data_IF_152837267612
#
_entry.id   IF_152837267612
#
_cell.length_a   1.000
_cell.length_b   1.000
_cell.length_c   1.000
_cell.angle_alpha   90.00
_cell.angle_beta   90.00
_cell.angle_gamma   90.00
#
_symmetry.space_group_name_H-M   'P 1'
#
loop_
_entity.id
_entity.type
_entity.pdbx_description
1 polymer ?
#
# COMPACT_ATOMS: atom_id res chain seq x y z
N UNK A 1 -9.32 7.58 -0.38
CA UNK A 1 -9.85 8.67 -1.17
C UNK A 1 -9.48 9.41 -2.10
N UNK A 2 -9.01 9.72 -3.12
CA UNK A 2 -8.04 10.42 -4.24
C UNK A 2 -7.24 11.49 -3.97
N UNK A 3 -6.02 10.89 -4.13
CA UNK A 3 -5.14 12.33 -3.62
C UNK A 3 -5.39 13.55 -4.34
N UNK A 4 -6.29 13.82 -5.26
CA UNK A 4 -6.55 15.50 -5.63
C UNK A 4 -7.89 14.94 -5.76
N UNK A 5 -8.74 15.13 -4.70
CA UNK A 5 -10.08 15.74 -4.16
C UNK A 5 -9.59 16.20 -3.06
N UNK A 6 -10.65 17.14 -2.59
CA UNK A 6 -10.76 18.10 -1.81
C UNK A 6 -10.87 17.34 -0.14
N UNK A 7 -11.63 15.99 -0.07
CA UNK A 7 -11.19 15.43 0.98
C UNK A 7 -10.01 15.23 1.67
N UNK A 8 -8.98 14.80 0.66
CA UNK A 8 -7.56 14.42 0.90
C UNK A 8 -7.16 15.82 1.51
N UNK A 9 -7.14 16.54 0.44
CA UNK A 9 -6.45 18.12 0.49
C UNK A 9 -7.02 18.73 2.45
N UNK A 10 -8.40 18.08 2.95
CA UNK A 10 -8.66 18.28 3.87
C UNK A 10 -8.51 17.64 4.89
N UNK A 11 -8.09 15.91 4.95
CA UNK A 11 -7.74 15.07 5.68
C UNK A 11 -6.44 15.30 5.92
N UNK A 12 -5.52 15.63 5.19
CA UNK A 12 -4.28 15.56 5.47
C UNK A 12 -3.82 16.85 6.36
N UNK A 13 -4.14 17.94 6.15
CA UNK A 13 -3.72 18.78 7.25
C UNK A 13 -4.68 18.63 8.56
N UNK A 14 -5.15 18.27 8.82
CA UNK A 14 -6.06 17.31 10.20
C UNK A 14 -5.29 16.50 10.66
N UNK A 15 -4.69 15.38 10.22
CA UNK A 15 -3.77 14.12 10.46
C UNK A 15 -2.73 14.81 10.69
N UNK A 16 -1.86 15.73 10.08
CA UNK A 16 -0.76 16.34 10.28
C UNK A 16 -1.08 17.37 11.72
N UNK A 17 -1.87 17.88 11.71
CA UNK A 17 -2.05 18.37 13.09
C UNK A 17 -2.27 17.71 14.01
N UNK A 18 -3.11 16.59 14.26
CA UNK A 18 -3.12 16.10 15.21
C UNK A 18 -1.78 15.20 15.65
N UNK A 19 -1.56 14.48 14.70
CA UNK A 19 -0.10 13.81 14.61
C UNK A 19 1.23 14.85 15.54
N UNK A 20 1.13 16.17 15.06
CA UNK A 20 2.29 16.68 15.52
C UNK A 20 2.38 17.22 16.88
N UNK A 21 1.01 18.09 16.70
CA UNK A 21 0.61 19.18 17.93
C UNK A 21 -0.19 18.72 18.85
N UNK A 22 -1.02 17.73 18.51
CA UNK A 22 -2.24 17.16 20.07
C UNK A 22 -1.18 16.04 20.43
N UNK A 23 -0.80 14.65 19.73
CA UNK A 23 -0.48 13.62 20.11
C UNK A 23 1.23 13.51 19.93
N UNK A 24 1.94 14.87 19.79
CA UNK A 24 3.46 14.73 19.20
C UNK A 24 4.61 14.13 20.56
N UNK A 25 3.76 13.87 21.81
CA UNK A 25 4.37 13.38 23.13
C UNK A 25 3.91 11.72 23.45
N UNK A 26 2.87 11.51 22.73
CA UNK A 26 3.00 9.76 22.95
C UNK A 26 2.53 9.66 21.87
N UNK A 27 3.88 8.49 21.45
CA UNK A 27 3.97 7.46 20.16
C UNK A 27 3.20 6.14 20.10
N UNK A 28 2.64 5.71 21.18
CA UNK A 28 1.17 4.90 20.92
C UNK A 28 0.12 5.38 20.33
N UNK A 29 -0.07 6.79 21.19
CA UNK A 29 -1.14 7.49 20.71
C UNK A 29 -1.13 7.94 19.02
N UNK A 30 0.09 8.01 18.53
CA UNK A 30 0.49 8.47 17.02
C UNK A 30 0.47 7.05 16.19
N UNK A 31 1.18 6.37 16.64
CA UNK A 31 0.40 5.24 16.40
C UNK A 31 -0.62 4.41 15.81
N UNK A 32 -1.84 4.69 16.94
CA UNK A 32 -3.08 4.72 17.07
C UNK A 32 -4.09 5.63 15.94
N UNK A 33 -3.75 6.48 15.83
CA UNK A 33 -3.75 7.76 14.66
C UNK A 33 -3.41 7.51 13.32
N UNK A 34 -2.06 6.94 13.12
CA UNK A 34 -1.51 6.33 11.90
C UNK A 34 -3.22 4.94 11.15
N UNK A 35 -3.24 3.89 12.00
CA UNK A 35 -3.92 3.40 12.22
C UNK A 35 -5.46 3.91 11.69
N UNK A 36 -5.84 4.74 12.45
CA UNK A 36 -7.38 4.95 12.26
C UNK A 36 -7.51 5.97 11.21
N UNK A 37 -6.15 6.99 10.70
CA UNK A 37 -6.16 7.62 9.44
C UNK A 37 -6.14 6.89 8.29
N UNK A 38 -5.32 5.58 8.23
CA UNK A 38 -5.38 4.51 7.14
C UNK A 38 -6.48 4.40 7.12
N UNK A 39 -7.45 3.70 8.15
CA UNK A 39 -8.48 2.66 7.73
C UNK A 39 -9.56 3.63 7.61
N UNK A 40 -9.34 4.94 7.70
CA UNK A 40 -10.54 5.68 7.15
C UNK A 40 -10.16 6.48 5.99
N UNK A 41 -9.07 6.59 5.23
CA UNK A 41 -8.28 6.67 4.35
C UNK A 41 -9.19 5.72 3.06
N UNK A 42 -8.93 4.39 3.60
CA UNK A 42 -9.17 2.74 2.64
C UNK A 42 -10.86 3.05 2.78
N UNK A 43 -11.23 3.21 4.15
CA UNK A 43 -12.73 2.49 3.94
C UNK A 43 -13.63 3.95 3.51
N UNK A 44 -12.89 5.03 2.97
CA UNK A 44 -13.42 5.89 1.88
C UNK A 44 -13.74 5.73 0.62
N UNK A 45 -12.70 5.07 0.52
CA UNK A 45 -12.96 4.10 -1.32
C UNK A 45 -14.19 2.67 -1.04
N UNK A 46 -13.92 2.05 -0.02
CA UNK A 46 -15.10 0.91 0.38
C UNK A 46 -14.85 0.22 1.79
N UNK A 47 -15.65 0.31 2.64
CA UNK A 47 -15.36 -0.43 3.72
C UNK A 47 -15.45 -2.08 3.58
N UNK A 48 -15.58 -2.28 2.93
CA UNK A 48 -15.61 -3.88 2.80
C UNK A 48 -14.37 -4.23 2.98
N UNK A 49 -13.29 -3.64 2.30
CA UNK A 49 -12.10 -4.30 2.38
C UNK A 49 -11.41 -3.65 2.94
N UNK A 50 -11.64 -3.10 4.13
CA UNK A 50 -11.22 -2.66 5.45
C UNK A 50 -11.13 -4.59 6.15
N UNK A 51 -12.01 -5.30 6.37
CA UNK A 51 -12.09 -6.40 7.28
C UNK A 51 -11.09 -7.14 6.27
N UNK A 52 -10.69 -7.58 5.04
CA UNK A 52 -9.85 -7.63 4.77
C UNK A 52 -8.20 -7.22 4.68
N UNK A 53 -7.66 -6.07 5.13
CA UNK A 53 -6.67 -5.69 5.69
C UNK A 53 -6.44 -6.03 7.28
N UNK A 54 -7.32 -6.01 7.73
CA UNK A 54 -7.67 -6.02 9.38
C UNK A 54 -7.15 -7.72 9.57
N UNK A 55 -7.47 -8.56 8.50
CA UNK A 55 -7.59 -10.13 8.25
C UNK A 55 -6.48 -10.30 8.15
N UNK A 56 -5.80 -9.54 7.05
CA UNK A 56 -4.54 -10.37 7.08
C UNK A 56 -3.25 -9.69 7.81
N UNK A 57 -3.43 -8.56 8.51
CA UNK A 57 -2.78 -8.04 9.75
C UNK A 57 -3.13 -9.21 11.09
N UNK A 58 -4.39 -9.63 11.22
CA UNK A 58 -4.18 -10.64 11.77
C UNK A 58 -3.67 -11.61 12.00
N UNK A 59 -3.46 -12.57 10.91
CA UNK A 59 -3.10 -13.66 10.20
C UNK A 59 -1.28 -13.52 10.41
N UNK A 60 -0.82 -12.66 10.05
CA UNK A 60 0.37 -12.94 9.94
C UNK A 60 1.57 -12.27 11.20
N UNK A 61 0.59 -11.21 11.77
CA UNK A 61 0.77 -10.93 13.48
C UNK A 61 0.99 -12.18 14.04
N UNK A 62 -0.19 -12.75 14.13
CA UNK A 62 -0.25 -14.70 14.57
C UNK A 62 0.52 -15.25 14.60
N UNK A 63 1.09 -15.67 13.03
CA UNK A 63 1.89 -16.56 12.21
C UNK A 63 3.30 -15.84 12.55
N UNK A 64 3.56 -14.76 12.86
CA UNK A 64 4.71 -13.98 13.01
C UNK A 64 5.37 -15.00 14.52
N UNK A 65 4.62 -14.36 15.25
CA UNK A 65 4.45 -14.61 16.79
C UNK A 65 4.85 -16.31 16.95
N UNK A 66 3.79 -17.44 16.29
CA UNK A 66 3.98 -18.80 16.61
C UNK A 66 4.98 -19.00 15.89
N UNK A 67 5.56 -18.37 14.89
CA UNK A 67 6.83 -19.13 14.16
C UNK A 67 8.25 -18.90 14.96
N UNK A 68 8.06 -17.58 15.72
CA UNK A 68 9.19 -17.41 16.38
C UNK A 68 9.16 -18.31 17.63
N UNK A 69 8.01 -18.93 18.05
CA UNK A 69 8.04 -19.47 19.20
C UNK A 69 8.48 -21.33 18.94
N UNK A 70 8.16 -21.31 17.75
CA UNK A 70 8.27 -22.76 17.12
C UNK A 70 9.83 -23.64 17.27
N UNK A 71 9.96 -24.69 17.68
CA UNK A 71 10.79 -25.04 18.03
C UNK A 71 11.38 -25.99 16.70
N UNK A 72 10.45 -26.89 16.29
CA UNK A 72 10.67 -27.64 15.20
C UNK A 72 10.50 -27.47 13.86
N UNK A 73 11.20 -27.79 13.21
CA UNK A 73 11.60 -27.13 11.79
C UNK A 73 10.28 -27.21 10.65
N UNK A 74 9.70 -28.43 10.79
CA UNK A 74 8.88 -28.62 9.74
C UNK A 74 7.45 -27.59 10.48
N UNK A 75 7.34 -27.69 11.32
CA UNK A 75 6.14 -26.59 12.52
C UNK A 75 6.18 -25.27 11.36
N UNK A 76 7.78 -24.66 12.06
CA UNK A 76 7.50 -23.42 11.60
C UNK A 76 7.88 -23.65 10.05
N UNK A 77 8.29 -24.56 8.82
CA UNK A 77 7.87 -24.28 7.80
C UNK A 77 6.21 -24.68 6.92
N UNK A 78 5.84 -25.14 8.22
CA UNK A 78 4.17 -24.97 7.61
C UNK A 78 3.51 -23.64 8.01
N UNK A 79 3.83 -23.22 9.00
CA UNK A 79 3.51 -22.38 9.52
C UNK A 79 3.75 -20.21 8.45
N UNK A 80 4.74 -20.76 7.79
CA UNK A 80 5.38 -19.56 6.78
C UNK A 80 4.30 -20.68 5.40
N UNK A 81 4.46 -21.36 4.95
CA UNK A 81 3.86 -22.27 4.03
C UNK A 81 2.18 -21.47 3.96
N UNK A 82 1.41 -21.40 5.23
CA UNK A 82 0.40 -21.44 5.39
C UNK A 82 0.19 -19.41 5.47
N UNK A 83 1.04 -18.64 6.06
CA UNK A 83 0.93 -17.11 5.21
C UNK A 83 1.11 -16.95 3.97
N UNK A 84 2.28 -17.43 3.33
CA UNK A 84 2.61 -17.70 1.87
C UNK A 84 1.28 -17.53 1.27
N UNK A 85 0.26 -18.83 1.54
CA UNK A 85 -0.94 -19.74 1.12
C UNK A 85 -1.62 -18.08 1.11
N UNK A 86 -1.83 -17.94 1.96
CA UNK A 86 -3.03 -16.56 2.60
C UNK A 86 -3.62 -15.60 1.61
N UNK A 87 -1.96 -15.09 2.13
CA UNK A 87 -1.51 -14.27 1.36
C UNK A 87 -1.57 -13.71 -0.08
N UNK A 88 -0.89 -15.07 -0.85
CA UNK A 88 -1.07 -15.07 -2.49
C UNK A 88 -2.34 -15.68 -2.85
N UNK A 89 -3.35 -16.17 -2.40
CA UNK A 89 -4.22 -16.66 -2.52
C UNK A 89 -5.31 -15.39 -2.43
N UNK A 90 -5.23 -14.44 -1.12
CA UNK A 90 -6.28 -13.30 -0.89
C UNK A 90 -5.55 -12.38 -2.89
N UNK A 91 -4.56 -12.38 -2.58
CA UNK A 91 -3.52 -11.62 -3.86
C UNK A 91 -4.22 -11.75 -5.27
N UNK A 92 -3.78 -13.11 -5.68
CA UNK A 92 -4.57 -13.95 -6.13
C UNK A 92 -5.90 -14.21 -7.15
N UNK A 93 -7.11 -14.41 -6.09
CA UNK A 93 -8.34 -13.97 -5.50
C UNK A 93 -8.95 -13.07 -6.33
N UNK A 94 -8.10 -11.75 -5.85
CA UNK A 94 -9.01 -10.76 -6.05
C UNK A 94 -8.31 -9.98 -7.67
N UNK A 95 -7.03 -10.27 -7.81
CA UNK A 95 -6.20 -10.03 -8.75
C UNK A 95 -6.99 -10.74 -9.75
N UNK A 96 -7.30 -11.79 -10.24
CA UNK A 96 -7.78 -12.39 -11.60
C UNK A 96 -8.70 -13.25 -11.35
N UNK A 97 -9.68 -13.02 -10.29
CA UNK A 97 -10.87 -13.24 -10.33
C UNK A 97 -11.67 -12.93 -11.54
N UNK A 98 -12.16 -11.99 -12.08
CA UNK A 98 -12.82 -11.44 -12.85
C UNK A 98 -11.90 -11.98 -14.04
N UNK A 99 -11.04 -12.48 -14.71
CA UNK A 99 -10.28 -12.98 -15.54
C UNK A 99 -11.05 -14.36 -15.94
N UNK A 100 -10.53 -15.01 -14.62
CA UNK A 100 -11.04 -16.60 -14.61
C UNK A 100 -12.32 -17.00 -14.43
N UNK A 101 -13.48 -15.47 -14.51
CA UNK A 101 -15.15 -16.39 -14.30
C UNK A 101 -15.07 -15.50 -15.99
N UNK A 102 -14.46 -14.71 -16.37
CA UNK A 102 -14.41 -13.99 -18.00
C UNK A 102 -13.87 -15.72 -19.00
N UNK A 103 -13.02 -16.31 -18.56
CA UNK A 103 -12.37 -17.43 -18.97
C UNK A 103 -13.35 -18.89 -19.27
N UNK A 104 -14.24 -18.99 -17.95
CA UNK A 104 -15.22 -19.64 -17.55
C UNK A 104 -16.36 -20.19 -17.95
N UNK A 105 -17.07 -18.96 -18.29
CA UNK A 105 -18.00 -18.16 -19.34
C UNK A 105 -18.24 -18.61 -20.54
N UNK A 106 -16.60 -17.92 -21.18
CA UNK A 106 -15.53 -18.27 -22.43
C UNK A 106 -16.10 -19.82 -22.61
N UNK A 107 -15.58 -20.43 -22.06
CA UNK A 107 -15.65 -22.12 -22.26
C UNK A 107 -16.92 -22.89 -22.57
N UNK A 108 -17.75 -22.53 -21.36
CA UNK A 108 -18.75 -23.35 -21.57
C UNK A 108 -20.18 -22.77 -22.57
N UNK A 109 -19.52 -21.11 -22.97
CA UNK A 109 -20.07 -21.13 -24.51
C UNK A 109 -19.88 -21.97 -25.41
N UNK A 110 -18.36 -21.84 -25.25
CA UNK A 110 -18.01 -22.97 -26.12
C UNK A 110 -18.21 -24.70 -26.07
N UNK A 111 -18.83 -25.12 -25.15
CA UNK A 111 -19.42 -26.62 -24.76
C UNK A 111 -21.15 -26.15 -25.10
N UNK A 112 -21.73 -25.19 -25.58
CA UNK A 112 -23.18 -24.85 -25.89
C UNK A 112 -23.95 -25.14 -24.73
N UNK A 113 -23.58 -24.57 -23.36
CA UNK A 113 -23.65 -24.53 -22.46
C UNK A 113 -24.30 -22.94 -21.92
N UNK A 114 -24.59 -22.06 -22.36
CA UNK A 114 -24.78 -20.62 -22.00
C UNK A 114 -24.85 -20.54 -20.33
N UNK A 115 -24.26 -20.32 -19.46
CA UNK A 115 -24.01 -20.08 -18.39
C UNK A 115 -24.33 -18.12 -17.84
N UNK A 116 -25.99 -18.06 -17.44
CA UNK A 116 -25.97 -16.27 -17.71
C UNK A 116 -24.82 -15.98 -16.23
N UNK A 117 -24.18 -14.82 -16.85
CA UNK A 117 -22.97 -13.96 -15.76
C UNK A 117 -24.15 -13.58 -14.41
N UNK A 118 -24.50 -14.30 -13.87
CA UNK A 118 -24.76 -13.89 -12.27
C UNK A 118 -23.88 -13.73 -11.14
N UNK A 119 -22.30 -13.46 -11.49
CA UNK A 119 -21.12 -13.70 -10.71
C UNK A 119 -20.80 -11.88 -10.07
N UNK A 120 -20.34 -12.05 -9.18
CA UNK A 120 -20.01 -10.79 -8.48
C UNK A 120 -18.91 -10.35 -9.36
N UNK A 121 -18.92 -9.13 -9.82
CA UNK A 121 -17.83 -7.88 -10.15
C UNK A 121 -17.15 -7.76 -9.16
N UNK A 122 -16.04 -8.50 -9.08
CA UNK A 122 -14.86 -8.12 -7.63
C UNK A 122 -14.14 -7.14 -8.22
N UNK A 123 -13.94 -6.11 -7.47
CA UNK A 123 -13.49 -4.51 -7.54
C UNK A 123 -11.99 -4.82 -6.81
N UNK A 124 -11.04 -4.39 -7.37
CA UNK A 124 -9.82 -4.71 -6.59
C UNK A 124 -9.29 -3.76 -5.73
N UNK A 125 -9.02 -4.13 -4.85
CA UNK A 125 -8.71 -3.37 -2.85
C UNK A 125 -7.48 -2.71 -3.75
N UNK A 126 -7.56 -1.20 -3.42
CA UNK A 126 -6.50 -0.46 -3.04
C UNK A 126 -5.65 -0.92 -2.21
N UNK A 127 -4.33 -0.87 -3.14
CA UNK A 127 -3.14 -1.43 -2.39
C UNK A 127 -3.10 -2.76 -2.15
N UNK A 128 -4.07 -4.13 -2.35
CA UNK A 128 -3.35 -5.05 -2.15
C UNK A 128 -1.97 -5.64 -2.54
N UNK A 129 -1.95 -5.52 -3.05
CA UNK A 129 -0.03 -6.10 -3.73
C UNK A 129 0.23 -5.36 -2.41
N UNK A 130 0.44 -4.07 -1.84
CA UNK A 130 1.44 -3.46 -1.11
C UNK A 130 1.53 -4.49 0.00
N UNK A 131 0.34 -4.17 0.71
CA UNK A 131 0.61 -4.73 2.23
C UNK A 131 0.48 -6.50 2.15
N UNK A 132 0.11 -7.02 1.18
CA UNK A 132 0.28 -8.37 1.04
C UNK A 132 2.10 -8.68 0.89
N UNK A 133 2.77 -8.19 -0.20
CA UNK A 133 4.15 -8.19 -0.01
C UNK A 133 4.15 -7.64 1.49
N UNK A 134 4.31 -6.81 1.95
CA UNK A 134 4.69 -6.51 3.35
C UNK A 134 4.64 -7.20 4.10
N UNK A 135 3.49 -7.85 4.14
CA UNK A 135 3.13 -8.99 5.39
C UNK A 135 3.97 -10.40 5.09
N UNK A 136 4.37 -11.02 3.76
CA UNK A 136 4.91 -11.84 3.46
C UNK A 136 6.63 -11.61 3.62
N UNK A 137 7.00 -10.25 3.39
CA UNK A 137 8.43 -9.58 3.82
C UNK A 137 8.82 -10.06 5.65
N UNK A 138 7.56 -9.86 6.14
CA UNK A 138 7.57 -9.86 7.86
C UNK A 138 7.70 -11.55 7.99
N UNK A 139 6.84 -12.68 7.26
CA UNK A 139 6.87 -13.60 7.97
C UNK A 139 7.80 -14.48 7.70
N UNK A 140 8.17 -14.17 6.21
CA UNK A 140 9.67 -14.90 5.45
C UNK A 140 11.07 -14.33 6.14
N UNK A 141 11.26 -12.83 6.57
CA UNK A 141 12.33 -12.81 7.20
C UNK A 141 12.04 -13.44 8.96
N UNK A 142 11.02 -13.18 9.69
CA UNK A 142 10.95 -13.99 10.67
C UNK A 142 11.49 -15.82 11.00
N UNK A 143 11.01 -16.19 9.92
CA UNK A 143 11.58 -17.34 9.17
C UNK A 143 13.02 -17.66 9.34
N UNK A 144 13.53 -17.05 8.21
CA UNK A 144 14.83 -16.53 8.34
C UNK A 144 15.58 -16.06 9.38
N UNK A 145 14.93 -15.99 10.51
CA UNK A 145 16.09 -15.85 11.82
C UNK A 145 16.25 -13.76 11.44
N UNK A 146 16.42 -13.03 10.52
CA UNK A 146 16.18 -11.76 10.07
C UNK A 146 15.75 -10.82 11.30
N UNK A 147 14.73 -11.20 11.49
CA UNK A 147 13.81 -10.56 12.24
C UNK A 147 12.91 -10.86 13.37
N UNK A 148 13.01 -9.92 14.56
CA UNK A 148 12.19 -10.51 15.65
C UNK A 148 10.62 -9.96 15.66
N UNK A 149 9.65 -11.17 15.82
CA UNK A 149 8.23 -10.69 15.53
C UNK A 149 7.91 -9.36 16.98
N UNK A 150 6.92 -8.60 16.29
CA UNK A 150 6.21 -7.61 17.11
C UNK A 150 5.42 -8.23 18.09
N UNK A 151 5.63 -7.38 19.07
CA UNK A 151 4.21 -7.89 20.26
C UNK A 151 3.38 -6.72 20.43
N UNK A 152 3.29 -5.45 19.80
CA UNK A 152 2.57 -4.61 19.49
C UNK A 152 1.87 -5.01 18.40
N UNK A 153 0.82 -4.99 18.37
CA UNK A 153 -0.67 -5.45 17.63
C UNK A 153 -0.75 -3.42 16.73
N UNK A 154 -0.70 -2.79 17.68
CA UNK A 154 -0.74 -1.30 16.87
C UNK A 154 -0.16 -1.15 16.02
N UNK A 155 1.27 -1.46 16.37
CA UNK A 155 2.58 -0.91 15.63
C UNK A 155 2.72 -1.93 14.50
N UNK A 156 2.25 -3.43 14.47
CA UNK A 156 1.88 -4.14 12.94
C UNK A 156 0.89 -3.50 11.83
N UNK A 157 -0.14 -2.87 12.96
CA UNK A 157 -1.09 -2.80 12.08
C UNK A 157 -0.82 -0.97 11.39
N UNK A 158 0.29 -0.19 12.09
CA UNK A 158 0.58 0.93 11.56
C UNK A 158 1.57 0.39 10.21
N UNK A 159 1.68 -0.70 10.55
CA UNK A 159 3.17 -0.95 9.36
C UNK A 159 1.92 -1.29 8.39
N UNK A 160 1.12 -2.55 8.61
CA UNK A 160 0.75 -2.83 7.24
C UNK A 160 -0.43 -1.90 6.83
N UNK A 161 -1.01 -1.24 7.18
CA UNK A 161 -2.05 -0.53 6.73
C UNK A 161 -1.61 1.01 6.37
N UNK A 162 -0.10 1.20 6.79
CA UNK A 162 0.32 2.86 6.61
C UNK A 162 -0.21 3.76 5.10
N UNK A 163 -1.22 4.46 5.08
CA UNK A 163 -1.85 4.55 3.76
C UNK A 163 -0.92 5.62 2.59
N UNK A 164 0.20 6.44 3.38
CA UNK A 164 0.62 6.87 2.34
C UNK A 164 1.83 5.61 1.39
N UNK A 165 2.35 4.98 2.02
CA UNK A 165 3.33 3.93 1.60
C UNK A 165 1.98 3.20 0.15
N UNK A 166 1.04 2.50 1.00
CA UNK A 166 0.54 1.55 0.48
C UNK A 166 0.08 1.73 -1.33
N UNK A 167 -0.57 3.00 -1.58
CA UNK A 167 -0.79 3.63 -2.44
C UNK A 167 0.39 4.41 -3.16
N UNK A 168 1.48 4.18 -3.08
CA UNK A 168 2.44 5.47 -3.55
C UNK A 168 3.76 5.01 -3.50
N UNK A 169 3.95 4.39 -2.45
CA UNK A 169 5.60 4.27 -1.62
C UNK A 169 6.30 3.15 -2.18
N UNK A 170 7.45 2.74 -2.26
CA UNK A 170 8.40 1.31 -2.92
C UNK A 170 7.83 0.45 -1.83
N UNK A 171 7.49 -1.10 -2.25
CA UNK A 171 7.35 -2.05 -1.24
C UNK A 171 8.53 -2.23 -0.40
N UNK A 172 8.08 -1.41 0.99
CA UNK A 172 9.34 -1.98 1.96
C UNK A 172 9.01 -3.05 2.95
N UNK A 173 10.21 -3.98 2.89
CA UNK A 173 10.75 -4.46 4.15
C UNK A 173 10.42 -4.54 5.31
N UNK A 174 9.76 -5.13 6.08
CA UNK A 174 9.05 -4.96 7.42
C UNK A 174 10.06 -5.07 8.42
N UNK A 175 11.70 -5.62 8.03
CA UNK A 175 12.80 -5.70 8.31
C UNK A 175 13.42 -3.92 8.80
N UNK A 176 13.43 -3.03 7.86
CA UNK A 176 13.11 -1.56 8.05
C UNK A 176 12.07 -0.64 8.51
N UNK A 177 11.54 -0.87 7.76
CA UNK A 177 9.91 -0.21 8.19
C UNK A 177 9.52 -0.31 9.36
N UNK A 178 9.15 -1.41 10.03
CA UNK A 178 8.71 -1.67 11.30
C UNK A 178 9.54 -1.39 12.12
N UNK A 179 10.32 -1.39 12.48
CA UNK A 179 11.46 -0.40 13.92
C UNK A 179 11.27 0.84 13.90
N UNK A 180 10.71 1.70 12.82
CA UNK A 180 10.56 2.80 12.69
C UNK A 180 9.19 3.78 13.76
N UNK A 181 8.46 2.33 13.61
CA UNK A 181 7.32 2.89 14.46
C UNK A 181 7.47 2.75 15.86
N UNK A 182 8.72 2.38 16.49
CA UNK A 182 9.04 2.42 18.06
C UNK A 182 10.29 3.59 18.27
N UNK A 183 10.31 4.32 17.16
CA UNK A 183 11.52 5.69 17.29
C UNK A 183 10.33 6.57 17.22
N UNK A 184 11.28 7.26 18.57
CA UNK A 184 10.32 8.96 18.98
C UNK A 184 10.53 9.65 18.15
N UNK A 185 9.72 10.34 17.38
CA UNK A 185 9.60 11.51 16.44
C UNK A 185 9.77 12.29 16.83
N UNK A 186 10.69 13.29 15.97
CA UNK A 186 10.77 14.94 16.24
C UNK A 186 10.20 15.74 15.04
N UNK A 187 9.64 16.55 15.80
CA UNK A 187 8.82 17.84 14.33
C UNK A 187 10.40 18.41 13.90
N UNK A 188 10.43 18.56 12.59
CA UNK A 188 11.79 19.24 11.73
C UNK A 188 10.93 20.00 10.93
N UNK A 189 10.99 21.59 10.68
CA UNK A 189 10.54 22.29 9.79
C UNK A 189 10.66 22.36 8.81
N UNK A 190 12.17 22.15 8.22
CA UNK A 190 13.10 21.96 7.36
C UNK A 190 12.00 20.76 6.55
N UNK A 191 11.68 19.41 6.99
CA UNK A 191 11.27 18.18 6.26
C UNK A 191 10.12 18.82 6.08
N UNK A 192 9.38 19.45 7.23
CA UNK A 192 7.49 19.61 6.71
C UNK A 192 7.65 20.30 5.37
N UNK A 193 8.41 21.52 5.11
CA UNK A 193 8.28 22.47 4.42
C UNK A 193 8.87 21.91 3.01
N UNK A 194 9.71 21.11 3.07
CA UNK A 194 9.90 19.83 1.79
C UNK A 194 9.19 19.49 0.86
N UNK A 195 8.50 18.24 2.01
CA UNK A 195 7.55 17.50 0.96
C UNK A 195 6.60 18.65 1.11
N UNK A 196 5.91 20.11 1.63
CA UNK A 196 5.18 20.45 0.85
C UNK A 196 5.32 21.16 -0.35
N UNK A 197 6.20 21.42 -0.63
CA UNK A 197 6.81 21.99 -1.50
C UNK A 197 6.36 21.08 -2.94
N UNK A 198 7.60 19.34 -2.16
CA UNK A 198 6.61 18.57 -3.18
C UNK A 198 5.42 17.87 -3.60
N UNK A 199 4.72 17.98 -2.42
CA UNK A 199 3.06 18.20 -2.70
C UNK A 199 2.61 18.54 -3.89
N UNK A 200 3.06 20.21 -3.78
CA UNK A 200 2.27 21.44 -4.72
C UNK A 200 3.05 21.22 -5.87
N UNK A 201 3.90 20.66 -6.21
CA UNK A 201 5.07 20.43 -7.34
C UNK A 201 4.35 19.02 -7.82
N UNK A 202 4.18 18.25 -6.78
CA UNK A 202 3.32 16.71 -7.80
C UNK A 202 2.04 17.28 -8.31
N UNK A 203 1.52 17.87 -7.57
CA UNK A 203 -0.19 18.37 -7.22
C UNK A 203 0.05 19.00 -8.93
N UNK A 204 0.55 20.45 -8.91
CA UNK A 204 0.85 20.84 -10.31
C UNK A 204 1.05 20.18 -11.65
N UNK A 205 2.14 19.10 -11.32
CA UNK A 205 2.66 18.37 -12.80
C UNK A 205 1.25 17.22 -13.09
N UNK A 206 0.32 16.60 -12.22
CA UNK A 206 -0.54 15.79 -12.30
C UNK A 206 -1.80 16.90 -12.74
N UNK A 207 -1.81 17.83 -12.50
CA UNK A 207 -3.37 18.72 -12.69
C UNK A 207 -3.11 19.43 -14.31
N UNK A 208 -1.68 20.32 -14.05
CA UNK A 208 -1.73 20.83 -15.08
C UNK A 208 -1.01 20.56 -16.78
N UNK A 209 0.27 19.21 -16.43
CA UNK A 209 0.42 18.84 -17.42
C UNK A 209 0.00 17.67 -17.52
N UNK A 210 0.17 16.17 -16.84
CA UNK A 210 -0.49 15.43 -17.12
C UNK A 210 -2.12 15.26 -17.53
N UNK A 211 -3.03 15.94 -17.00
CA UNK A 211 -4.71 15.81 -17.67
C UNK A 211 -4.51 17.19 -18.95
N UNK A 212 -3.77 18.15 -19.12
CA UNK A 212 -3.74 18.34 -19.78
C UNK A 212 -3.11 18.00 -21.04
N UNK A 213 -2.55 17.34 -21.26
CA UNK A 213 -1.78 16.20 -22.36
C UNK A 213 -2.67 15.47 -23.45
N UNK A 214 -2.48 16.23 -25.25
CA UNK A 214 -3.86 15.42 -25.31
C UNK A 214 -3.42 13.67 -25.10
N UNK A 215 -4.52 12.77 -25.09
CA UNK A 215 -4.53 11.23 -25.04
C UNK A 215 -3.84 10.49 -26.89
N UNK A 216 -3.46 10.99 -27.65
CA UNK A 216 -2.93 10.60 -28.96
C UNK A 216 -1.52 10.38 -27.88
N UNK A 217 -1.36 11.33 -27.90
CA UNK A 217 0.65 11.10 -27.17
C UNK A 217 0.63 10.41 -26.23
N UNK A 218 -0.32 9.58 -25.44
CA UNK A 218 -0.28 9.06 -24.30
C UNK A 218 -0.55 7.31 -24.50
N UNK A 219 -1.33 7.74 -25.76
CA UNK A 219 -1.84 6.04 -26.14
C UNK A 219 -1.13 5.48 -27.33
N UNK A 220 -0.63 6.23 -27.98
CA UNK A 220 -0.26 5.55 -29.56
C UNK A 220 1.08 4.34 -29.06
N UNK A 221 0.47 3.00 -29.47
CA UNK A 221 1.70 2.43 -29.77
C UNK A 221 1.74 2.52 -30.92
N UNK A 222 3.37 3.01 -31.25
CA UNK A 222 4.65 2.19 -32.11
C UNK A 222 3.78 2.21 -33.66
N UNK A 223 3.41 3.28 -34.26
CA UNK A 223 3.82 2.78 -35.68
C UNK A 223 4.27 3.71 -36.72
N UNK A 224 4.42 4.95 -36.36
CA UNK A 224 5.66 5.60 -37.28
C UNK A 224 7.19 5.57 -36.45
N UNK A 225 7.86 5.13 -37.12
CA UNK A 225 9.31 4.98 -37.04
C UNK A 225 10.29 6.43 -37.06
N UNK A 226 9.75 6.98 -36.20
CA UNK A 226 10.36 8.14 -35.56
C UNK A 226 10.15 8.50 -34.26
N UNK A 227 10.87 8.52 -33.58
CA UNK A 227 11.37 8.59 -31.99
C UNK A 227 10.16 9.43 -31.12
N UNK A 228 9.21 9.02 -30.50
CA UNK A 228 9.65 9.39 -29.01
C UNK A 228 9.87 8.16 -27.87
N UNK A 229 10.09 7.10 -28.07
CA UNK A 229 9.94 5.71 -27.04
C UNK A 229 10.10 6.46 -25.72
N UNK A 230 10.80 7.49 -25.04
CA UNK A 230 11.20 8.36 -23.75
C UNK A 230 10.28 8.90 -23.46
N UNK A 231 9.69 9.57 -24.61
CA UNK A 231 8.82 10.46 -23.65
C UNK A 231 7.35 10.29 -23.18
N UNK A 232 6.58 8.99 -23.80
CA UNK A 232 5.88 8.19 -23.43
C UNK A 232 5.95 7.59 -21.86
N UNK A 233 7.09 7.04 -21.76
CA UNK A 233 7.91 6.46 -20.50
C UNK A 233 8.09 6.80 -19.58
N UNK A 234 8.16 8.77 -19.73
CA UNK A 234 8.91 9.62 -18.63
C UNK A 234 7.07 10.18 -18.38
N UNK A 235 6.23 10.22 -19.40
CA UNK A 235 4.94 10.71 -19.19
C UNK A 235 4.25 9.53 -18.22
N UNK A 236 4.25 8.00 -18.57
CA UNK A 236 3.69 7.59 -17.85
C UNK A 236 4.18 6.94 -15.66
N UNK A 237 5.46 7.69 -15.87
CA UNK A 237 6.42 7.58 -14.71
C UNK A 237 5.52 9.34 -14.43
N UNK A 238 5.55 10.26 -14.60
CA UNK A 238 4.82 11.15 -13.95
C UNK A 238 3.36 10.81 -13.80
N UNK A 239 2.82 9.96 -14.46
CA UNK A 239 1.01 9.65 -13.86
C UNK A 239 1.09 9.12 -12.63
N UNK A 240 2.22 8.30 -12.58
CA UNK A 240 2.11 8.22 -11.04
C UNK A 240 3.03 8.96 -9.78
N UNK A 241 3.47 10.14 -10.50
CA UNK A 241 4.02 11.11 -9.41
C UNK A 241 2.74 12.14 -8.58
N UNK A 242 1.13 10.80 -8.61
CA UNK A 242 0.83 11.47 -7.37
C UNK A 242 0.97 10.94 -5.77
N UNK A 243 2.94 10.71 -5.80
CA UNK A 243 3.62 9.76 -5.01
C UNK A 243 3.81 10.94 -3.89
N UNK A 244 4.18 11.99 -4.18
CA UNK A 244 5.18 13.29 -3.73
C UNK A 244 4.00 13.38 -2.09
N UNK A 245 2.46 13.73 -1.93
CA UNK A 245 2.28 13.79 -0.45
C UNK A 245 2.57 12.54 0.42
N UNK A 246 2.60 11.30 -0.38
CA UNK A 246 2.84 10.39 0.44
C UNK A 246 4.36 10.11 1.38
N UNK A 247 5.39 10.04 0.79
CA UNK A 247 6.60 10.45 0.76
C UNK A 247 6.84 11.54 1.74
N UNK A 248 6.21 12.47 1.71
CA UNK A 248 6.26 13.63 2.70
C UNK A 248 5.34 13.24 4.35
N UNK A 249 4.67 12.66 4.00
CA UNK A 249 4.44 12.16 5.43
C UNK A 249 5.09 10.68 5.85
N UNK A 250 5.72 9.49 5.33
CA UNK A 250 7.00 8.84 5.46
C UNK A 250 8.32 9.88 5.67
N UNK A 251 8.61 11.12 5.12
CA UNK A 251 9.90 11.64 5.45
C UNK A 251 9.68 12.39 7.04
N UNK A 252 8.69 13.01 7.54
CA UNK A 252 7.98 13.20 8.37
C UNK A 252 8.45 12.52 9.80
N UNK A 253 7.18 11.33 9.26
CA UNK A 253 7.07 10.23 10.47
C UNK A 253 8.73 9.62 11.20
N UNK A 254 9.55 9.38 9.74
CA UNK A 254 10.43 9.01 9.84
C UNK A 254 11.44 9.78 9.21
N UNK A 255 12.50 10.09 9.22
CA UNK A 255 13.56 10.90 8.03
C UNK A 255 14.50 9.74 7.76
N UNK A 256 14.59 8.48 7.66
CA UNK A 256 15.33 7.52 6.83
C UNK A 256 14.92 6.84 6.16
N UNK A 257 13.38 7.22 5.73
CA UNK A 257 12.41 6.30 5.10
C UNK A 257 13.04 6.31 3.01
N UNK A 258 13.65 7.05 2.93
CA UNK A 258 14.32 7.57 1.40
C UNK A 258 15.57 6.98 1.70
N UNK A 259 16.75 6.54 2.26
CA UNK A 259 18.08 6.64 1.88
C UNK A 259 17.72 5.46 1.92
N UNK A 260 16.91 4.45 1.73
CA UNK A 260 17.04 2.95 1.18
C UNK A 260 16.55 2.94 0.04
N UNK A 261 16.00 3.89 -0.57
CA UNK A 261 15.21 3.22 -2.22
C UNK A 261 15.74 4.11 -3.17
#
# INVERSE_FOLDING_TARGET
MLFNSLDFAVFLPIVFVLYWFVLGKNLKAQNILIVASSYLFYGWWDWRFLALIAFSTLVDYFVGIQLYNAKASSHRKLLLILSLLINIGLLGFFKYYNFFLDNFVDAFIVLGMPIKDNTLNIILPVGISFYTFQTMSYSIDIYRKKLKPTKDLVAFSAFVSFFPQLVAGPIERASNLLPQFYQKRKFDYSQATDGLRQILWGLFKKIVIVQNLPIPYLITPLSTKEAPYCLGQYFLLFRYMGIFPVILILRLAHPGYLDSA
#
